data_IF_566401862561
#
_entry.id   IF_566401862561
#
_cell.length_a   1.000
_cell.length_b   1.000
_cell.length_c   1.000
_cell.angle_alpha   90.00
_cell.angle_beta   90.00
_cell.angle_gamma   90.00
#
_symmetry.space_group_name_H-M   'P 1'
#
loop_
_entity.id
_entity.type
_entity.pdbx_description
1 polymer ?
#
# COMPACT_ATOMS: atom_id res chain seq x y z
N UNK A 1 -3.12 4.83 12.67
CA UNK A 1 -2.05 5.99 11.67
C UNK A 1 -0.30 6.04 12.55
N UNK A 2 0.66 6.09 11.43
CA UNK A 2 1.89 5.39 11.90
C UNK A 2 2.54 7.34 11.93
N UNK A 3 4.20 7.48 12.67
CA UNK A 3 4.67 8.36 12.63
C UNK A 3 6.13 8.31 12.21
N UNK A 4 6.86 9.06 11.79
CA UNK A 4 8.21 8.85 11.04
C UNK A 4 8.88 8.98 12.57
N UNK A 5 10.18 8.99 12.40
CA UNK A 5 11.13 9.59 13.79
C UNK A 5 11.95 11.16 14.57
N UNK A 6 11.08 11.67 13.54
CA UNK A 6 10.57 13.36 13.68
C UNK A 6 9.07 13.13 14.10
N UNK A 7 8.07 12.40 14.73
CA UNK A 7 6.91 12.56 14.63
C UNK A 7 5.62 13.68 13.86
N UNK A 8 6.15 12.97 12.75
CA UNK A 8 5.43 13.62 11.42
C UNK A 8 4.34 12.22 10.79
N UNK A 9 3.52 12.77 10.83
CA UNK A 9 2.22 11.84 10.45
C UNK A 9 2.12 11.22 9.65
N UNK A 10 2.80 10.09 8.95
CA UNK A 10 2.49 9.39 7.76
C UNK A 10 1.27 8.88 6.87
N UNK A 11 1.39 9.17 5.26
CA UNK A 11 0.08 8.60 4.58
C UNK A 11 -0.52 7.69 5.16
N UNK A 12 -2.04 7.96 5.87
CA UNK A 12 -3.11 6.83 6.16
C UNK A 12 -3.53 6.13 5.06
N UNK A 13 -3.92 4.79 4.73
CA UNK A 13 -4.46 4.06 3.93
C UNK A 13 -5.29 3.00 4.21
N UNK A 14 -5.43 3.53 5.96
CA UNK A 14 -6.65 2.47 6.21
C UNK A 14 -8.23 3.21 6.06
N UNK A 15 -8.22 4.03 5.16
CA UNK A 15 -9.40 4.36 4.09
C UNK A 15 -9.61 3.70 2.95
N UNK A 16 -9.14 3.01 2.57
CA UNK A 16 -8.79 2.56 0.98
C UNK A 16 -8.42 1.18 1.14
N UNK A 17 -9.35 0.34 0.06
CA UNK A 17 -9.68 -0.92 0.03
C UNK A 17 -7.99 -1.12 -0.92
N UNK A 18 -7.66 -2.69 -0.12
CA UNK A 18 -6.31 -2.85 -0.30
C UNK A 18 -6.11 -4.22 -1.60
N UNK A 19 -5.33 -4.40 -2.72
CA UNK A 19 -5.31 -5.19 -3.34
C UNK A 19 -3.58 -5.99 -3.34
N UNK A 20 -3.06 -6.96 -3.87
CA UNK A 20 -1.83 -7.26 -3.81
C UNK A 20 -1.92 -8.31 -5.78
N UNK A 21 -0.95 -8.25 -6.09
CA UNK A 21 -0.33 -9.06 -6.85
C UNK A 21 0.74 -9.53 -7.08
N UNK A 22 0.85 -11.24 -7.78
CA UNK A 22 2.33 -11.82 -8.11
C UNK A 22 3.01 -10.99 -9.59
N UNK A 23 1.88 -10.87 -10.37
CA UNK A 23 2.53 -10.69 -11.86
C UNK A 23 1.47 -9.48 -12.32
N UNK A 24 0.88 -8.51 -11.33
CA UNK A 24 -0.67 -7.59 -12.20
C UNK A 24 -1.09 -7.62 -12.41
N UNK A 25 -1.27 -9.40 -13.03
CA UNK A 25 -2.44 -9.63 -13.84
C UNK A 25 -3.88 -10.06 -13.21
N UNK A 26 -3.73 -10.65 -11.99
CA UNK A 26 -4.56 -11.22 -10.69
C UNK A 26 -4.32 -10.89 -9.85
N UNK A 27 -5.81 -9.75 -9.44
CA UNK A 27 -5.23 -9.00 -8.15
C UNK A 27 -6.04 -9.32 -7.14
N UNK A 28 -5.95 -9.70 -6.03
CA UNK A 28 -6.62 -10.27 -4.40
C UNK A 28 -6.46 -9.24 -3.61
N UNK A 29 -7.95 -9.37 -2.97
CA UNK A 29 -8.10 -8.61 -1.59
C UNK A 29 -6.83 -8.77 -0.57
N UNK A 30 -6.37 -7.77 0.02
CA UNK A 30 -5.10 -8.05 1.32
C UNK A 30 -6.04 -7.16 2.51
N UNK A 31 -5.65 -7.71 3.54
CA UNK A 31 -6.15 -6.78 4.62
C UNK A 31 -4.84 -5.94 5.09
N UNK A 32 -5.52 -4.41 5.78
CA UNK A 32 -4.41 -4.00 5.95
C UNK A 32 -3.30 -4.56 6.92
N UNK A 33 -3.85 -5.05 8.36
CA UNK A 33 -3.15 -5.91 9.23
C UNK A 33 -1.79 -6.73 8.58
N UNK A 34 -1.91 -7.59 7.41
CA UNK A 34 -0.69 -8.13 7.19
C UNK A 34 0.11 -6.71 5.99
N UNK A 35 -0.58 -5.97 5.91
CA UNK A 35 0.49 -4.80 5.07
C UNK A 35 1.48 -3.94 6.15
N UNK A 36 0.66 -3.89 7.59
CA UNK A 36 1.00 -3.32 8.66
C UNK A 36 2.25 -3.61 8.96
N UNK A 37 2.47 -5.28 9.45
CA UNK A 37 2.90 -6.26 9.65
C UNK A 37 4.57 -6.13 8.77
N UNK A 38 4.34 -6.46 7.65
CA UNK A 38 5.41 -5.96 6.46
C UNK A 38 5.91 -4.35 6.77
N UNK A 39 5.13 -3.70 6.87
CA UNK A 39 5.71 -2.47 7.01
C UNK A 39 6.62 -1.50 8.44
N UNK A 40 5.96 -2.96 9.30
CA UNK A 40 6.67 -2.59 10.21
C UNK A 40 8.07 -2.98 10.26
N UNK A 41 8.48 -4.14 9.98
CA UNK A 41 9.54 -4.48 9.43
C UNK A 41 10.53 -3.64 8.20
N UNK A 42 10.38 -3.03 7.66
CA UNK A 42 10.76 -1.92 7.06
C UNK A 42 11.47 -0.82 7.42
N UNK A 43 13.34 -0.78 6.73
CA UNK A 43 13.08 0.91 7.18
C UNK A 43 12.19 2.04 7.09
N UNK A 44 12.24 3.07 7.84
CA UNK A 44 11.27 4.43 7.82
C UNK A 44 11.31 4.98 6.29
N UNK A 45 12.43 5.39 5.47
CA UNK A 45 12.64 5.43 4.05
C UNK A 45 11.61 5.04 3.18
N UNK A 46 12.05 3.41 3.57
CA UNK A 46 11.27 2.18 2.61
C UNK A 46 9.52 2.70 2.66
N UNK A 47 9.26 2.76 4.01
CA UNK A 47 7.57 3.01 4.32
C UNK A 47 7.29 4.66 3.74
N UNK A 48 8.19 5.05 3.65
CA UNK A 48 7.44 6.43 2.90
C UNK A 48 7.49 6.33 1.78
N UNK A 49 8.27 5.72 0.97
CA UNK A 49 8.33 5.89 -0.40
C UNK A 49 7.52 4.52 -0.69
N UNK A 50 6.79 3.59 -0.03
CA UNK A 50 5.92 2.98 -0.16
C UNK A 50 4.32 3.04 -0.28
N UNK A 51 4.00 4.22 1.25
CA UNK A 51 2.68 4.82 1.28
C UNK A 51 2.45 5.54 0.29
N UNK A 52 3.39 6.81 -0.22
CA UNK A 52 3.60 7.56 -1.04
C UNK A 52 3.05 6.99 -2.69
N UNK A 53 3.70 6.19 -3.07
CA UNK A 53 4.00 5.46 -4.37
C UNK A 53 2.44 4.74 -4.44
N UNK A 54 1.87 4.35 -3.32
CA UNK A 54 0.37 3.46 -3.24
C UNK A 54 -0.42 4.43 -3.04
N UNK A 55 -0.28 5.83 -2.85
CA UNK A 55 -1.54 6.61 -2.21
C UNK A 55 -1.61 7.06 -4.53
N UNK A 56 -0.97 7.07 -5.15
CA UNK A 56 -0.51 7.84 -6.08
C UNK A 56 -1.45 7.42 -7.09
N UNK A 57 -1.72 5.55 -7.07
CA UNK A 57 -2.59 5.04 -7.40
C UNK A 57 -1.79 3.98 -8.50
N UNK A 58 -0.11 4.14 -8.61
CA UNK A 58 0.50 3.28 -8.51
C UNK A 58 1.00 2.18 -8.10
N UNK A 59 1.58 0.61 -7.84
CA UNK A 59 1.52 -0.40 -7.67
C UNK A 59 3.33 -0.62 -7.48
N UNK A 60 3.35 -0.51 -5.79
CA UNK A 60 4.79 0.28 -5.34
C UNK A 60 5.13 -1.70 -5.07
N UNK A 61 5.96 -2.41 -5.42
CA UNK A 61 6.86 -3.79 -5.36
C UNK A 61 6.82 -3.99 -3.69
N UNK A 62 6.63 -4.73 -2.78
CA UNK A 62 7.35 -5.10 -2.02
C UNK A 62 7.73 -6.91 -1.81
N UNK A 63 8.58 -7.20 -1.57
CA UNK A 63 9.53 -8.91 -1.18
C UNK A 63 8.46 -9.36 -2.32
N UNK A 64 8.83 -9.37 -3.62
CA UNK A 64 8.11 -9.59 -4.84
C UNK A 64 6.62 -9.76 -5.35
N UNK A 65 5.95 -9.09 -4.34
CA UNK A 65 4.55 -8.64 -4.53
C UNK A 65 4.08 -7.74 -4.87
N UNK A 66 3.82 -6.89 -5.69
CA UNK A 66 2.86 -5.78 -5.92
C UNK A 66 1.50 -5.52 -5.43
N UNK A 67 1.42 -4.45 -4.60
CA UNK A 67 0.08 -3.49 -3.73
C UNK A 67 -0.65 -2.62 -4.67
N UNK A 68 -1.88 -2.58 -4.86
CA UNK A 68 -2.38 -1.48 -4.83
C UNK A 68 -3.75 -0.59 -4.33
N UNK A 69 -3.66 0.44 -4.10
CA UNK A 69 -5.37 0.81 -3.57
C UNK A 69 -6.34 0.01 -4.49
N UNK A 70 -7.36 -1.06 -4.36
CA UNK A 70 -8.46 -1.56 -5.18
C UNK A 70 -9.02 -0.39 -5.90
N UNK A 71 -8.40 -0.13 -7.82
CA UNK A 71 -9.67 0.62 -8.58
C UNK A 71 -11.03 0.54 -8.37
N UNK A 72 -11.60 1.72 -7.76
CA UNK A 72 -13.13 2.32 -8.15
C UNK A 72 -13.50 1.57 -8.77
N UNK A 73 -14.44 0.81 -9.69
CA UNK A 73 -14.93 0.08 -10.86
C UNK A 73 -15.10 1.35 -11.74
N UNK A 74 -14.32 2.10 -12.40
CA UNK A 74 -15.23 3.25 -13.72
C UNK A 74 -16.26 2.19 -14.33
N UNK A 75 -17.10 2.10 -13.85
CA UNK A 75 -18.19 1.73 -14.68
C UNK A 75 -18.33 2.83 -16.00
N UNK A 76 -17.74 2.46 -16.75
CA UNK A 76 -17.90 3.43 -18.26
C UNK A 76 -19.47 3.27 -18.55
N UNK A 77 -20.48 3.88 -18.26
CA UNK A 77 -21.59 3.45 -18.97
C UNK A 77 -21.49 4.49 -19.84
#
# INVERSE_FOLDING_TARGET
MREDSHHIEMEDISAFPLERSHDCADWEPVEHEEINTLLDNLPEERVKMFLGVLRSGSFPKLEGVYYRIRPRNRNYT
#
